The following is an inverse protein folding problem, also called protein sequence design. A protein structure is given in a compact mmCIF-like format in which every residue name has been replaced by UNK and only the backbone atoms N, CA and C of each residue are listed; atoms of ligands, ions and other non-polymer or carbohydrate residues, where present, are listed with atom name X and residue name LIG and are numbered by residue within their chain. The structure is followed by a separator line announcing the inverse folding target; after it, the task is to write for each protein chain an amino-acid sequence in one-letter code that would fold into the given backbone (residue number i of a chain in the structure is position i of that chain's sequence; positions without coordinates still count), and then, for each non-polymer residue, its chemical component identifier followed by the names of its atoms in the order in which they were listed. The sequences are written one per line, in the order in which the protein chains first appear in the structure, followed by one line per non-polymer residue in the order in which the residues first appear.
data_IF_068555586823
#
_entry.id   IF_068555586823
#
_cell.length_a   1.000
_cell.length_b   1.000
_cell.length_c   1.000
_cell.angle_alpha   90.00
_cell.angle_beta   90.00
_cell.angle_gamma   90.00
#
_symmetry.space_group_name_H-M   'P 1'
#
loop_
_entity.id
_entity.type
_entity.pdbx_description
1 polymer ?
#
# COMPACT_ATOMS: atom_id res chain seq x y z
N UNK A 1 -19.49 48.20 -10.02
CA UNK A 1 -18.65 46.95 -10.41
C UNK A 1 -17.54 46.34 -9.50
N UNK A 2 -18.43 45.36 -8.94
CA UNK A 2 -17.30 44.50 -7.49
C UNK A 2 -16.53 43.54 -8.29
N UNK A 3 -15.31 43.87 -8.31
CA UNK A 3 -14.46 42.26 -9.50
C UNK A 3 -13.56 41.56 -8.24
N UNK A 4 -14.21 41.31 -6.94
CA UNK A 4 -13.79 40.48 -6.38
C UNK A 4 -14.36 38.94 -6.03
N UNK A 5 -15.27 38.52 -6.27
CA UNK A 5 -15.55 37.48 -7.00
C UNK A 5 -14.91 36.35 -7.61
N UNK A 6 -14.11 36.78 -8.59
CA UNK A 6 -13.38 35.38 -8.81
C UNK A 6 -11.83 34.89 -8.51
N UNK A 7 -11.26 35.89 -7.86
CA UNK A 7 -10.10 35.39 -6.64
C UNK A 7 -10.38 34.24 -5.62
N UNK A 8 -11.64 34.63 -4.85
CA UNK A 8 -12.53 33.90 -3.86
C UNK A 8 -12.35 32.30 -4.21
N UNK A 9 -13.27 32.28 -5.73
CA UNK A 9 -13.18 30.57 -6.20
C UNK A 9 -12.45 30.18 -6.62
N UNK A 10 -11.13 31.09 -7.07
CA UNK A 10 -9.85 30.11 -7.47
C UNK A 10 -9.08 30.00 -5.80
N UNK A 11 -9.19 31.21 -5.55
CA UNK A 11 -8.60 30.50 -3.58
C UNK A 11 -9.43 28.55 -2.84
N UNK A 12 -10.58 29.07 -3.12
CA UNK A 12 -11.66 27.61 -2.22
C UNK A 12 -11.36 26.76 -3.22
N UNK A 13 -11.04 26.42 -4.48
CA UNK A 13 -10.18 25.39 -5.48
C UNK A 13 -8.91 25.22 -5.49
N UNK A 14 -8.12 26.20 -4.98
CA UNK A 14 -6.75 25.61 -4.27
C UNK A 14 -7.28 25.19 -3.42
N UNK A 15 -7.69 25.69 -2.16
CA UNK A 15 -7.92 24.78 -0.68
C UNK A 15 -8.29 23.44 -0.15
N UNK A 16 -9.63 23.23 -1.92
CA UNK A 16 -9.95 21.46 -1.83
C UNK A 16 -9.08 20.49 -3.05
N UNK A 17 -7.93 21.20 -3.70
CA UNK A 17 -6.83 20.38 -4.21
C UNK A 17 -5.82 19.96 -2.99
N UNK A 18 -5.46 20.38 -1.81
CA UNK A 18 -5.05 20.39 -0.71
C UNK A 18 -5.24 18.63 -0.05
N UNK A 19 -6.39 18.47 -0.01
CA UNK A 19 -7.13 17.78 0.62
C UNK A 19 -6.22 15.48 -0.25
N UNK A 20 -5.44 15.88 -0.51
CA UNK A 20 -4.78 14.81 -1.22
C UNK A 20 -5.06 13.17 -0.58
N UNK A 21 -4.84 12.41 -1.67
CA UNK A 21 -5.12 10.86 -0.97
C UNK A 21 -5.08 10.28 0.13
N UNK A 22 -5.60 10.49 1.24
CA UNK A 22 -5.77 9.76 2.49
C UNK A 22 -6.05 8.19 1.85
N UNK A 23 -4.92 8.02 1.18
CA UNK A 23 -5.00 6.40 1.26
C UNK A 23 -5.51 5.52 2.69
N UNK A 24 -6.13 4.93 2.86
CA UNK A 24 -7.04 4.57 4.16
C UNK A 24 -6.16 2.79 3.73
N UNK A 25 -4.96 3.43 3.92
CA UNK A 25 -3.87 2.06 4.48
C UNK A 25 -4.47 1.55 5.44
N UNK A 26 -4.49 -0.08 5.37
CA UNK A 26 -5.17 -0.87 6.35
C UNK A 26 -4.21 -0.32 7.65
N UNK A 27 -5.01 -0.17 8.89
CA UNK A 27 -4.45 0.89 9.69
C UNK A 27 -4.18 -0.35 11.07
N UNK A 28 -2.84 -0.60 11.27
CA UNK A 28 -2.02 -1.95 12.33
C UNK A 28 -1.89 -0.99 13.35
N UNK A 29 -1.96 -1.94 14.95
CA UNK A 29 -1.80 -1.70 16.41
C UNK A 29 -1.39 -2.76 16.80
N UNK A 30 -0.52 -2.04 17.96
CA UNK A 30 0.31 -3.08 18.99
C UNK A 30 -0.09 -2.23 20.56
N UNK A 31 -0.41 -3.08 21.25
CA UNK A 31 -0.90 -2.23 22.55
C UNK A 31 0.91 -2.08 22.97
N UNK A 32 1.09 -0.70 23.81
CA UNK A 32 2.20 -0.15 24.41
C UNK A 32 3.13 0.69 22.59
N UNK A 33 3.07 0.21 21.64
CA UNK A 33 3.80 0.57 20.80
C UNK A 33 3.51 2.08 20.28
N UNK A 34 4.79 3.03 20.42
CA UNK A 34 4.38 4.52 19.96
C UNK A 34 4.35 4.39 18.29
N UNK A 35 4.38 5.74 18.09
CA UNK A 35 4.24 5.89 16.94
C UNK A 35 5.95 5.43 15.77
N UNK A 36 7.03 6.01 16.40
CA UNK A 36 8.38 5.84 15.96
C UNK A 36 8.94 4.57 15.85
N UNK A 37 8.16 3.48 17.01
CA UNK A 37 8.59 2.30 16.93
C UNK A 37 7.44 1.70 15.74
N UNK A 38 6.29 2.01 15.61
CA UNK A 38 5.38 1.63 14.38
C UNK A 38 6.36 1.93 13.01
N UNK A 39 6.56 3.20 13.10
CA UNK A 39 7.20 3.66 11.86
C UNK A 39 8.81 2.78 11.66
N UNK A 40 9.62 2.32 12.32
CA UNK A 40 10.67 1.42 12.41
C UNK A 40 10.43 0.65 12.15
N UNK A 41 9.06 -0.53 12.86
CA UNK A 41 8.60 -1.94 12.56
C UNK A 41 8.54 -2.16 10.94
N UNK A 42 7.89 -1.13 10.57
CA UNK A 42 6.68 -0.91 9.28
C UNK A 42 8.16 -0.69 8.40
N UNK A 43 8.97 0.32 8.85
CA UNK A 43 10.36 0.47 7.51
C UNK A 43 11.15 -0.92 7.19
N UNK A 44 11.62 -1.45 8.56
CA UNK A 44 11.87 -2.82 8.86
C UNK A 44 11.47 -4.10 7.89
N UNK A 45 10.03 -3.75 8.12
CA UNK A 45 9.22 -5.10 7.66
C UNK A 45 9.06 -5.05 6.26
N UNK A 46 8.91 -3.61 5.72
CA UNK A 46 8.65 -3.18 4.24
C UNK A 46 10.24 -4.01 3.22
N UNK A 47 11.00 -3.49 4.12
CA UNK A 47 12.78 -3.86 3.54
C UNK A 47 12.85 -5.75 3.56
N UNK A 48 12.51 -6.39 4.38
CA UNK A 48 12.35 -8.12 4.63
C UNK A 48 11.16 -8.34 3.77
N UNK A 49 10.06 -7.69 3.47
CA UNK A 49 9.05 -8.49 2.32
C UNK A 49 9.66 -8.20 0.92
N UNK A 50 10.25 -6.63 0.51
CA UNK A 50 11.00 -6.55 -0.71
C UNK A 50 12.12 -7.92 -0.76
N UNK A 51 12.48 -8.05 0.00
CA UNK A 51 14.52 -8.44 0.10
C UNK A 51 13.81 -10.00 -0.61
N UNK A 52 13.08 -10.86 0.05
CA UNK A 52 12.39 -11.98 0.60
C UNK A 52 11.89 -11.91 -0.91
N UNK A 53 9.97 -11.62 -1.41
CA UNK A 53 9.63 -11.49 -2.65
C UNK A 53 10.99 -11.66 -3.93
N UNK A 54 11.63 -10.38 -3.92
CA UNK A 54 12.68 -10.66 -4.82
C UNK A 54 13.28 -12.02 -5.05
N UNK A 55 13.55 -12.67 -3.86
CA UNK A 55 14.59 -13.61 -3.73
C UNK A 55 13.44 -14.87 -4.47
N UNK A 56 12.08 -14.58 -4.13
CA UNK A 56 11.40 -15.76 -4.44
C UNK A 56 11.08 -15.69 -6.37
N UNK A 57 11.21 -14.26 -6.91
CA UNK A 57 10.95 -13.58 -8.07
C UNK A 57 11.83 -14.35 -9.08
N UNK A 58 13.48 -14.06 -8.58
CA UNK A 58 14.14 -14.43 -9.04
C UNK A 58 14.35 -16.41 -9.15
N UNK A 59 13.75 -16.45 -8.31
CA UNK A 59 14.24 -18.17 -8.51
C UNK A 59 12.74 -19.09 -9.51
N UNK A 60 11.88 -18.31 -9.29
CA UNK A 60 10.53 -18.87 -10.18
C UNK A 60 10.97 -17.80 -11.38
N UNK A 61 11.76 -17.29 -11.93
CA UNK A 61 11.84 -16.92 -13.21
C UNK A 61 13.12 -17.71 -13.83
N UNK A 62 13.72 -17.98 -13.54
CA UNK A 62 15.11 -19.36 -13.85
C UNK A 62 14.47 -20.34 -13.87
N UNK A 63 13.48 -20.79 -13.43
CA UNK A 63 12.91 -21.95 -13.69
C UNK A 63 11.77 -22.05 -15.14
N UNK A 64 10.94 -21.22 -15.65
CA UNK A 64 10.16 -20.77 -16.43
C UNK A 64 10.87 -20.31 -17.92
N UNK A 65 12.50 -19.91 -18.02
CA UNK A 65 13.10 -19.92 -18.94
C UNK A 65 13.57 -21.38 -19.63
N UNK A 66 13.36 -22.33 -19.25
CA UNK A 66 14.01 -23.76 -19.68
C UNK A 66 13.10 -24.21 -21.23
N UNK A 67 12.32 -23.77 -21.83
CA UNK A 67 11.58 -24.27 -23.55
C UNK A 67 10.48 -23.44 -23.56
N UNK A 68 10.46 -23.54 -24.92
CA UNK A 68 9.71 -23.41 -26.12
C UNK A 68 9.45 -22.22 -26.40
N UNK A 69 8.76 -21.61 -27.40
CA UNK A 69 8.52 -20.40 -28.31
C UNK A 69 7.12 -19.88 -27.45
N UNK A 70 7.25 -18.78 -26.49
CA UNK A 70 6.18 -18.77 -25.58
C UNK A 70 5.31 -17.77 -26.11
N UNK A 71 4.36 -18.25 -26.86
CA UNK A 71 3.48 -17.40 -27.36
C UNK A 71 2.89 -17.01 -25.92
N UNK A 72 2.68 -16.84 -24.95
CA UNK A 72 1.71 -16.03 -23.70
C UNK A 72 3.00 -15.17 -22.92
N UNK A 73 3.91 -15.22 -23.68
CA UNK A 73 5.38 -14.64 -22.26
C UNK A 73 4.91 -13.03 -22.08
N UNK A 74 3.42 -12.35 -22.73
CA UNK A 74 3.37 -10.92 -21.99
C UNK A 74 2.39 -11.02 -20.61
N UNK A 75 1.27 -12.41 -20.44
CA UNK A 75 0.19 -12.34 -19.86
C UNK A 75 1.27 -13.00 -18.55
N UNK A 76 1.59 -14.15 -18.69
CA UNK A 76 2.84 -15.42 -17.89
C UNK A 76 3.75 -13.93 -16.89
N UNK A 77 4.36 -12.87 -17.76
CA UNK A 77 5.12 -11.69 -17.24
C UNK A 77 4.24 -11.10 -16.06
N UNK A 78 3.03 -10.52 -16.48
CA UNK A 78 1.82 -10.03 -15.73
C UNK A 78 1.50 -10.59 -14.49
N UNK A 79 0.85 -11.88 -14.72
CA UNK A 79 0.91 -13.12 -13.20
C UNK A 79 1.78 -13.11 -12.54
N UNK A 80 3.14 -13.02 -12.90
CA UNK A 80 4.30 -12.98 -12.31
C UNK A 80 4.56 -11.33 -11.30
N UNK A 81 4.41 -10.73 -11.87
CA UNK A 81 4.55 -9.44 -10.93
C UNK A 81 2.89 -9.11 -9.84
N UNK A 82 2.19 -10.01 -10.30
CA UNK A 82 0.89 -9.69 -9.93
C UNK A 82 1.03 -10.77 -8.26
N UNK A 83 1.82 -11.56 -8.56
CA UNK A 83 2.11 -12.89 -7.59
C UNK A 83 3.17 -12.42 -6.95
N UNK A 84 4.15 -11.66 -7.43
CA UNK A 84 4.95 -11.40 -6.75
C UNK A 84 5.09 -9.94 -5.54
N UNK A 85 3.77 -8.94 -5.80
CA UNK A 85 2.98 -8.14 -5.50
C UNK A 85 2.40 -8.50 -4.20
N UNK A 86 1.83 -9.38 -4.35
CA UNK A 86 0.68 -10.24 -3.42
C UNK A 86 1.69 -11.53 -1.99
N UNK A 87 2.59 -11.80 -3.01
CA UNK A 87 3.83 -12.58 -1.66
C UNK A 87 4.39 -11.28 -1.10
N UNK A 88 5.00 -10.15 -1.51
CA UNK A 88 5.38 -9.01 -0.62
C UNK A 88 4.66 -8.66 0.57
N UNK A 89 3.19 -8.44 -0.51
CA UNK A 89 2.22 -8.16 0.79
C UNK A 89 2.23 -9.36 2.02
N UNK A 90 1.81 -10.39 1.63
CA UNK A 90 2.02 -11.73 2.47
C UNK A 90 2.83 -11.34 3.68
N UNK A 91 4.18 -10.97 3.28
CA UNK A 91 5.22 -10.90 3.85
C UNK A 91 5.31 -9.65 4.76
N UNK A 92 4.94 -8.95 4.27
CA UNK A 92 5.00 -7.69 5.10
C UNK A 92 4.28 -7.53 6.29
N UNK A 93 2.58 -8.09 6.12
CA UNK A 93 2.15 -8.68 7.08
C UNK A 93 1.88 -9.30 8.10
N UNK A 94 2.35 -11.01 7.79
CA UNK A 94 3.43 -11.58 8.65
C UNK A 94 4.33 -11.19 9.07
N UNK A 95 5.57 -10.14 8.80
CA UNK A 95 6.58 -9.95 9.62
C UNK A 95 5.79 -8.61 10.94
N UNK A 96 5.11 -7.58 10.53
CA UNK A 96 4.19 -6.99 11.19
C UNK A 96 3.44 -8.02 12.62
N UNK A 97 2.85 -8.97 11.87
CA UNK A 97 2.16 -9.92 12.84
C UNK A 97 3.30 -10.63 14.29
N UNK A 98 4.08 -11.00 13.58
CA UNK A 98 5.56 -11.52 14.57
C UNK A 98 5.80 -10.92 15.26
N UNK A 99 5.87 -9.28 14.74
CA UNK A 99 6.13 -8.50 16.01
C UNK A 99 4.85 -7.75 16.97
N UNK A 100 3.59 -8.74 16.95
CA UNK A 100 2.58 -8.66 17.37
C UNK A 100 1.51 -7.60 17.24
N UNK A 101 1.47 -6.83 16.18
CA UNK A 101 0.92 -5.96 15.77
C UNK A 101 -0.33 -6.70 14.73
N UNK A 102 -1.81 -5.98 15.10
CA UNK A 102 -3.07 -6.34 14.98
C UNK A 102 -3.09 -5.51 13.69
N UNK A 103 -4.23 -6.26 12.70
CA UNK A 103 -4.82 -5.15 12.03
C UNK A 103 -6.01 -4.64 12.59
N UNK A 104 -5.90 -3.27 12.21
CA UNK A 104 -7.75 -2.46 13.41
C UNK A 104 -8.35 -2.28 11.71
N UNK A 105 -9.82 -3.12 11.88
CA UNK A 105 -10.99 -2.81 10.69
C UNK A 105 -10.65 -1.45 10.49
N UNK A 106 -10.84 -0.53 9.31
CA UNK A 106 -11.33 0.99 9.11
C UNK A 106 -11.96 1.12 9.95
N UNK A 107 -11.96 2.37 11.12
CA UNK A 107 -14.05 2.94 11.47
C UNK A 107 -14.90 2.79 9.81
N UNK A 108 -15.28 1.93 9.96
CA UNK A 108 -16.86 2.86 9.24
C UNK A 108 -17.20 4.01 9.61
N UNK A 109 -16.96 5.12 8.75
CA UNK A 109 -17.27 6.57 9.05
C UNK A 109 -18.80 6.34 8.54
N UNK A 110 -19.53 5.73 9.09
CA UNK A 110 -20.97 5.83 8.50
C UNK A 110 -21.85 6.93 9.60
N UNK A 111 -22.55 7.91 9.47
CA UNK A 111 -23.77 8.38 10.03
C UNK A 111 -22.71 9.45 10.99
N UNK A 112 -22.54 10.76 10.71
CA UNK A 112 -23.40 11.64 11.53
C UNK A 112 -24.22 11.98 10.45
N UNK A 113 -25.61 11.84 11.10
CA UNK A 113 -26.87 12.38 11.02
C UNK A 113 -26.66 13.96 10.92
N UNK A 114 -26.64 14.98 10.24
CA UNK A 114 -26.78 16.12 10.43
C UNK A 114 -28.06 16.66 10.23
N UNK A 115 -29.07 16.70 11.77
CA UNK A 115 -30.17 17.25 12.19
C UNK A 115 -30.24 18.65 11.90
#
# INVERSE_FOLDING_TARGET
MSTKSPIILIMTILLISLTGCISMGTAWNRQGANADQFAADKAACRSYAHREAGNTYLWRSGLDSAGGVNNNAEYKALMQRHDARQDARNKFERCLMHRGYRKVAPKSSVAKDVK
#
